data_IF_526809691242
#
_entry.id   IF_526809691242
#
_cell.length_a   1.000
_cell.length_b   1.000
_cell.length_c   1.000
_cell.angle_alpha   90.00
_cell.angle_beta   90.00
_cell.angle_gamma   90.00
#
_symmetry.space_group_name_H-M   'P 1'
#
loop_
_entity.id
_entity.type
_entity.pdbx_description
1 polymer ?
#
# COMPACT_ATOMS: atom_id res chain seq x y z
N UNK A 1 4.97 17.01 -11.30
CA UNK A 1 5.59 17.43 -9.99
C UNK A 1 4.86 18.24 -8.73
N UNK A 2 5.08 19.87 -9.45
CA UNK A 2 4.35 20.75 -8.48
C UNK A 2 3.12 19.73 -7.55
N UNK A 3 1.98 19.26 -8.13
CA UNK A 3 1.09 18.59 -7.61
C UNK A 3 1.31 17.99 -6.60
N UNK A 4 2.23 16.86 -7.09
CA UNK A 4 2.68 15.32 -6.66
C UNK A 4 3.09 16.01 -5.14
N UNK A 5 4.29 17.03 -5.27
CA UNK A 5 5.24 17.68 -4.07
C UNK A 5 4.04 18.33 -3.15
N UNK A 6 2.94 19.08 -3.56
CA UNK A 6 1.96 19.39 -2.55
C UNK A 6 1.41 18.33 -1.74
N UNK A 7 0.35 17.23 -2.64
CA UNK A 7 0.39 16.06 -1.55
C UNK A 7 1.24 15.71 -1.07
N UNK A 8 2.16 15.16 -0.77
CA UNK A 8 3.13 14.77 -0.31
C UNK A 8 3.55 15.63 1.04
N UNK A 9 3.56 17.07 0.71
CA UNK A 9 3.64 17.96 1.76
C UNK A 9 2.30 17.93 2.83
N UNK A 10 0.58 18.08 2.03
CA UNK A 10 -0.09 18.24 2.63
C UNK A 10 -0.11 16.72 3.70
N UNK A 11 -0.19 15.66 3.13
CA UNK A 11 0.05 14.22 3.71
C UNK A 11 0.91 14.53 5.03
N UNK A 12 2.70 15.01 4.58
CA UNK A 12 3.63 14.57 5.93
C UNK A 12 2.99 15.95 6.94
N UNK A 13 2.51 17.33 6.89
CA UNK A 13 2.43 18.00 7.79
C UNK A 13 1.36 17.48 8.42
N UNK A 14 0.27 16.71 8.05
CA UNK A 14 -1.03 16.39 8.75
C UNK A 14 -0.13 14.82 9.93
N UNK A 15 0.44 13.81 9.12
CA UNK A 15 1.50 13.46 10.17
C UNK A 15 1.65 13.90 10.89
N UNK A 16 2.74 14.85 10.71
CA UNK A 16 3.37 15.85 11.82
C UNK A 16 2.42 16.24 12.65
N UNK A 17 1.57 16.53 12.51
CA UNK A 17 0.45 16.82 13.48
C UNK A 17 -0.93 15.35 14.63
N UNK A 18 -0.90 14.95 13.81
CA UNK A 18 -1.43 13.55 14.07
C UNK A 18 -0.87 12.06 14.08
N UNK A 19 0.02 11.67 13.41
CA UNK A 19 0.40 10.59 12.96
C UNK A 19 1.68 10.20 13.42
N UNK A 20 2.86 11.28 14.50
CA UNK A 20 3.97 11.07 14.70
C UNK A 20 4.15 9.88 15.23
N UNK A 21 3.75 9.58 16.29
CA UNK A 21 4.01 8.93 17.14
C UNK A 21 3.84 7.48 16.58
N UNK A 22 3.06 6.95 15.63
CA UNK A 22 2.53 5.96 15.08
C UNK A 22 3.74 5.72 14.22
N UNK A 23 4.22 7.17 13.56
CA UNK A 23 5.48 6.90 12.71
C UNK A 23 6.97 5.67 12.99
N UNK A 24 6.82 6.66 14.56
CA UNK A 24 8.20 6.12 15.38
C UNK A 24 7.86 5.14 15.62
N UNK A 25 6.43 4.31 16.46
CA UNK A 25 6.39 3.43 16.97
C UNK A 25 6.48 2.37 15.62
N UNK A 26 6.36 2.52 14.77
CA UNK A 26 6.24 1.84 13.65
C UNK A 26 5.46 0.97 13.30
N UNK A 27 3.89 1.56 14.38
CA UNK A 27 2.24 0.67 14.37
C UNK A 27 1.44 1.43 13.08
N UNK A 28 0.01 0.77 13.33
CA UNK A 28 -0.71 1.27 12.26
C UNK A 28 -1.36 2.44 12.76
N UNK A 29 -1.57 3.17 12.00
CA UNK A 29 -2.25 4.79 12.53
C UNK A 29 -3.64 4.67 12.85
N UNK A 30 -4.75 3.49 12.73
CA UNK A 30 -5.99 3.65 13.39
C UNK A 30 -6.57 4.43 13.37
N UNK A 31 -7.44 4.62 14.30
CA UNK A 31 -8.35 5.89 13.99
C UNK A 31 -7.46 7.44 13.72
N UNK A 32 -6.43 7.47 14.14
CA UNK A 32 -5.41 8.70 13.57
C UNK A 32 -5.36 8.68 12.52
N UNK A 33 -5.83 7.47 11.33
CA UNK A 33 -5.71 7.99 10.31
C UNK A 33 -6.55 8.85 9.21
N UNK A 34 -7.68 8.70 10.29
CA UNK A 34 -8.94 9.68 9.89
C UNK A 34 -8.13 11.39 10.03
N UNK A 35 -7.72 11.45 10.91
CA UNK A 35 -7.65 12.70 11.28
C UNK A 35 -6.01 13.38 10.74
N UNK A 36 -5.18 12.16 9.75
CA UNK A 36 -4.38 12.34 9.30
C UNK A 36 -5.24 13.13 8.15
N UNK A 37 -6.14 12.58 7.48
CA UNK A 37 -6.93 12.56 6.12
C UNK A 37 -7.74 13.75 6.10
N UNK A 38 -8.39 14.23 7.14
CA UNK A 38 -9.11 15.67 7.62
C UNK A 38 -7.90 16.27 7.71
N UNK A 39 -6.67 16.65 7.82
CA UNK A 39 -5.66 17.24 8.05
C UNK A 39 -5.00 17.50 6.46
N UNK A 40 -4.96 16.45 5.44
CA UNK A 40 -4.47 16.82 4.07
C UNK A 40 -5.64 17.40 3.19
N UNK A 41 -7.01 16.82 3.74
CA UNK A 41 -8.03 17.39 2.65
C UNK A 41 -8.07 19.02 3.18
N UNK A 42 -7.74 19.37 4.31
CA UNK A 42 -8.08 21.07 4.87
C UNK A 42 -6.97 21.45 4.25
N UNK A 43 -5.44 20.86 4.31
CA UNK A 43 -4.21 21.62 3.65
C UNK A 43 -4.27 21.49 1.94
N UNK A 44 -4.85 20.52 1.43
CA UNK A 44 -5.10 20.59 0.04
C UNK A 44 -6.08 21.33 -0.63
N UNK A 45 -6.89 22.43 0.45
CA UNK A 45 -8.12 23.40 0.51
C UNK A 45 -7.39 24.89 0.36
N UNK A 46 -6.32 24.81 1.46
CA UNK A 46 -5.52 25.93 2.18
C UNK A 46 -4.63 26.06 0.72
N UNK A 47 -3.98 25.24 0.04
CA UNK A 47 -3.08 25.93 -1.00
C UNK A 47 -4.05 25.65 -2.19
N UNK A 48 -5.43 25.56 -2.58
CA UNK A 48 -5.61 25.59 -3.44
C UNK A 48 -5.39 24.62 -5.11
N UNK A 49 -5.38 23.22 -4.01
CA UNK A 49 -4.96 22.34 -4.99
C UNK A 49 -5.74 21.32 -4.99
N UNK A 50 -6.36 20.77 -5.87
CA UNK A 50 -7.52 20.37 -6.80
C UNK A 50 -7.39 18.35 -6.14
N UNK A 51 -7.77 18.27 -5.11
CA UNK A 51 -7.40 16.46 -4.39
C UNK A 51 -7.57 15.46 -6.07
N UNK A 52 -8.70 15.63 -6.83
CA UNK A 52 -8.19 14.88 -8.15
C UNK A 52 -7.06 15.01 -8.75
N UNK A 53 -6.64 16.49 -9.22
CA UNK A 53 -5.44 16.72 -9.72
C UNK A 53 -3.90 15.72 -9.03
N UNK A 54 -4.23 16.34 -7.71
CA UNK A 54 -2.95 15.58 -6.77
C UNK A 54 -3.03 13.88 -6.74
N UNK A 55 -4.25 13.22 -6.79
CA UNK A 55 -4.10 12.07 -7.40
C UNK A 55 -3.59 11.25 -8.13
N UNK A 56 -3.91 12.38 -9.54
CA UNK A 56 -3.27 11.88 -10.69
C UNK A 56 -1.98 12.18 -10.79
N UNK A 57 -1.57 13.50 -10.21
CA UNK A 57 -0.36 13.54 -10.32
C UNK A 57 0.34 12.64 -9.50
N UNK A 58 0.06 11.95 -8.29
CA UNK A 58 0.45 10.85 -7.86
C UNK A 58 0.39 9.61 -8.50
N UNK A 59 -0.50 9.23 -8.77
CA UNK A 59 -0.66 8.05 -9.81
C UNK A 59 0.52 8.15 -11.25
N UNK A 60 0.48 8.33 -11.76
CA UNK A 60 1.41 9.31 -12.96
C UNK A 60 2.66 9.35 -12.56
N UNK A 61 3.27 9.27 -11.56
CA UNK A 61 4.75 9.86 -11.36
C UNK A 61 5.83 8.76 -11.04
N UNK A 62 7.02 9.10 -11.72
CA UNK A 62 8.01 7.85 -12.10
C UNK A 62 8.69 7.78 -10.56
N UNK A 63 9.12 6.85 -10.69
CA UNK A 63 10.06 5.68 -9.32
C UNK A 63 11.00 7.42 -9.08
N UNK A 64 11.28 7.82 -10.07
CA UNK A 64 12.73 9.26 -9.72
C UNK A 64 12.03 10.30 -9.27
N UNK A 65 10.90 10.77 -9.51
CA UNK A 65 10.19 11.82 -8.95
C UNK A 65 9.60 11.54 -7.74
N UNK A 66 8.84 10.77 -7.55
CA UNK A 66 8.38 10.04 -6.06
C UNK A 66 9.70 10.28 -5.23
N UNK A 67 10.60 9.54 -5.39
CA UNK A 67 12.04 9.63 -4.44
C UNK A 67 12.03 11.47 -4.20
N UNK A 68 12.48 12.00 -5.06
CA UNK A 68 12.70 13.13 -4.80
C UNK A 68 11.66 13.77 -4.33
N UNK A 69 10.24 14.07 -4.63
CA UNK A 69 9.45 14.76 -4.14
C UNK A 69 9.06 14.52 -2.32
N UNK A 70 9.36 13.07 -2.08
CA UNK A 70 9.13 12.38 -0.86
C UNK A 70 10.31 13.04 0.09
N UNK A 71 11.59 13.22 -0.47
CA UNK A 71 12.92 13.22 0.14
C UNK A 71 12.83 14.92 0.93
N UNK A 72 12.43 16.10 -0.44
CA UNK A 72 12.08 17.09 -0.30
C UNK A 72 11.12 17.44 0.65
N UNK A 73 10.26 16.66 0.63
CA UNK A 73 8.70 16.99 1.73
C UNK A 73 8.91 16.84 2.80
N UNK A 74 9.99 15.45 3.23
CA UNK A 74 10.09 14.96 4.34
C UNK A 74 11.39 16.22 5.23
N UNK A 75 12.38 16.46 3.98
CA UNK A 75 12.88 17.66 5.03
C UNK A 75 12.55 18.52 5.45
N UNK A 76 11.24 19.32 4.35
CA UNK A 76 10.68 20.92 4.95
C UNK A 76 9.64 20.34 6.15
N UNK A 77 9.06 18.99 6.22
CA UNK A 77 8.40 19.23 7.00
C UNK A 77 9.18 18.74 8.54
N UNK A 78 10.35 18.37 8.33
CA UNK A 78 10.51 17.38 9.36
C UNK A 78 12.55 17.10 10.07
N UNK A 79 13.27 18.09 9.04
CA UNK A 79 14.20 18.72 9.22
C UNK A 79 14.91 19.14 10.37
N UNK A 80 13.90 19.72 11.05
CA UNK A 80 14.34 19.86 12.77
C UNK A 80 14.23 19.07 13.41
N UNK A 81 13.64 17.65 13.00
CA UNK A 81 13.24 16.57 14.06
C UNK A 81 14.97 15.44 13.85
N UNK A 82 14.70 14.50 14.68
CA UNK A 82 15.39 13.29 14.52
C UNK A 82 15.44 12.58 13.39
N UNK A 83 17.14 12.06 12.72
CA UNK A 83 17.13 11.36 11.67
C UNK A 83 16.38 10.37 11.09
N UNK A 84 16.16 9.60 12.18
CA UNK A 84 14.62 8.03 12.00
C UNK A 84 13.84 8.99 11.69
N UNK A 85 13.41 9.85 12.57
CA UNK A 85 11.86 10.39 12.35
C UNK A 85 11.88 11.05 10.67
N UNK A 86 13.02 11.75 10.12
CA UNK A 86 12.98 12.30 8.86
C UNK A 86 13.13 10.85 8.01
N UNK A 87 13.68 9.93 8.06
CA UNK A 87 14.05 8.87 7.13
C UNK A 87 12.76 7.89 7.13
N UNK A 88 11.63 7.98 8.55
CA UNK A 88 10.84 7.25 8.38
C UNK A 88 9.55 8.43 7.71
N UNK A 89 9.58 9.28 7.51
CA UNK A 89 8.21 9.96 7.28
C UNK A 89 8.44 10.25 5.68
N UNK A 90 9.94 9.99 5.09
CA UNK A 90 10.22 10.26 3.75
C UNK A 90 9.73 8.86 2.76
N UNK A 91 10.19 7.68 3.83
CA UNK A 91 9.60 6.66 3.57
C UNK A 91 8.43 5.99 3.45
N UNK A 92 7.54 6.77 4.53
CA UNK A 92 5.86 6.56 4.33
C UNK A 92 5.80 7.81 3.34
N UNK A 93 6.14 8.75 2.80
CA UNK A 93 5.61 9.64 1.96
C UNK A 93 5.97 9.14 0.31
N UNK A 94 6.87 8.05 0.04
CA UNK A 94 7.64 7.22 -0.76
C UNK A 94 6.55 6.42 -1.18
N UNK A 95 5.34 5.71 0.20
CA UNK A 95 4.51 4.77 -0.59
C UNK A 95 3.49 5.39 -0.74
N UNK A 96 2.72 6.55 -0.32
CA UNK A 96 1.81 7.18 -1.12
C UNK A 96 1.24 7.24 -2.39
N UNK A 97 2.31 7.39 -3.31
CA UNK A 97 1.19 7.20 -4.55
C UNK A 97 1.53 5.42 -5.07
N UNK A 98 2.00 4.95 -4.52
CA UNK A 98 1.91 3.22 -4.68
C UNK A 98 0.58 2.90 -4.42
N UNK A 99 -0.12 3.79 -2.75
CA UNK A 99 -1.38 3.68 -2.12
C UNK A 99 -2.20 3.62 -3.03
N UNK A 100 -2.14 5.56 -3.72
CA UNK A 100 -3.24 5.67 -5.05
C UNK A 100 -3.31 4.70 -6.00
N UNK A 101 -2.02 4.26 -6.56
CA UNK A 101 -2.55 3.44 -7.62
C UNK A 101 -3.14 2.17 -7.34
N UNK A 102 -2.93 1.94 -6.18
CA UNK A 102 -4.01 0.49 -6.07
C UNK A 102 -4.99 1.04 -5.37
N UNK A 103 -5.59 1.89 -5.54
CA UNK A 103 -7.09 2.43 -4.66
C UNK A 103 -7.50 2.90 -6.31
N UNK A 104 -6.92 3.32 -7.41
CA UNK A 104 -7.02 3.54 -8.29
C UNK A 104 -6.90 2.25 -9.67
N UNK A 105 -6.76 1.16 -9.34
CA UNK A 105 -6.68 0.19 -9.71
C UNK A 105 -8.23 -0.55 -10.41
N UNK A 106 -7.96 -0.43 -11.48
CA UNK A 106 -9.76 -1.24 -12.41
C UNK A 106 -9.47 -1.96 -13.83
N UNK A 107 -10.47 -3.06 -14.11
CA UNK A 107 -10.15 -3.52 -15.45
C UNK A 107 -9.69 -3.08 -16.40
N UNK A 108 -10.26 -1.08 -16.86
CA UNK A 108 -9.72 -0.72 -17.34
C UNK A 108 -8.13 0.06 -17.65
N UNK A 109 -7.93 -0.09 -16.73
CA UNK A 109 -6.70 0.70 -15.98
C UNK A 109 -5.65 -0.39 -14.58
N UNK A 110 -5.63 -1.52 -14.94
CA UNK A 110 -4.78 -2.43 -14.33
C UNK A 110 -3.68 -1.75 -13.46
N UNK A 111 -2.56 -0.84 -14.01
CA UNK A 111 -1.88 -0.24 -13.08
C UNK A 111 -1.83 0.95 -12.35
N UNK A 112 -3.79 1.05 -12.28
CA UNK A 112 -4.13 2.62 -11.46
C UNK A 112 -3.02 3.97 -11.56
N UNK A 113 -2.88 4.51 -12.97
CA UNK A 113 -1.94 5.63 -13.43
C UNK A 113 -3.29 6.50 -13.41
N UNK A 114 -4.09 6.56 -13.70
CA UNK A 114 -5.29 7.48 -14.10
C UNK A 114 -6.26 7.48 -12.78
N UNK A 115 -6.78 8.86 -12.76
CA UNK A 115 -8.40 8.97 -11.70
C UNK A 115 -9.34 8.62 -12.70
N UNK A 116 -10.18 7.82 -12.16
CA UNK A 116 -11.48 7.60 -12.99
C UNK A 116 -12.17 9.27 -12.86
N UNK A 117 -12.74 9.64 -14.23
CA UNK A 117 -13.40 11.29 -14.38
C UNK A 117 -14.95 11.33 -13.60
N UNK A 118 -15.24 9.97 -13.13
CA UNK A 118 -16.44 9.82 -12.21
C UNK A 118 -16.12 9.81 -10.86
N UNK A 119 -14.88 9.53 -10.17
CA UNK A 119 -14.62 9.91 -8.56
C UNK A 119 -14.62 11.23 -8.22
N UNK A 120 -16.03 11.44 -7.08
CA UNK A 120 -15.93 12.09 -6.55
C UNK A 120 -15.14 12.35 -5.03
N UNK A 121 -14.46 13.16 -4.94
CA UNK A 121 -13.57 13.20 -3.46
C UNK A 121 -14.73 14.84 -2.81
N UNK A 122 -15.86 14.33 -2.04
CA UNK A 122 -16.58 14.75 -0.64
C UNK A 122 -16.02 15.36 0.06
N UNK A 123 -15.12 14.75 0.84
CA UNK A 123 -14.53 14.87 2.18
C UNK A 123 -13.22 14.50 2.34
N UNK A 124 -13.11 14.39 3.42
CA UNK A 124 -11.84 13.44 4.37
C UNK A 124 -12.09 11.97 4.06
N UNK A 125 -12.65 11.52 4.33
CA UNK A 125 -13.31 10.03 4.34
C UNK A 125 -12.52 9.68 2.82
N UNK A 126 -13.19 10.39 1.97
CA UNK A 126 -12.56 10.20 0.47
C UNK A 126 -11.28 9.88 0.35
N UNK A 127 -10.49 10.51 1.04
CA UNK A 127 -9.15 10.33 0.90
C UNK A 127 -8.33 9.14 1.73
N UNK A 128 -9.04 8.61 2.80
CA UNK A 128 -8.55 6.96 3.30
C UNK A 128 -8.14 5.83 2.35
N UNK A 129 -8.70 5.77 1.10
CA UNK A 129 -8.08 4.48 0.42
C UNK A 129 -6.68 4.71 -0.11
N UNK A 130 -6.51 6.10 -0.50
CA UNK A 130 -5.31 6.79 -0.42
C UNK A 130 -4.07 7.01 0.27
N UNK A 131 -4.35 6.64 1.33
CA UNK A 131 -3.20 7.01 2.60
C UNK A 131 -2.93 5.27 3.08
N UNK A 132 -1.75 5.38 3.18
CA UNK A 132 -0.67 3.58 3.54
C UNK A 132 -1.63 4.22 4.86
N UNK A 133 -2.27 3.06 5.54
CA UNK A 133 -2.56 2.81 6.91
C UNK A 133 -1.46 2.52 7.60
N UNK A 134 -0.36 1.96 7.53
CA UNK A 134 0.68 1.98 8.38
C UNK A 134 2.34 1.93 7.63
N UNK A 135 3.19 2.48 8.50
CA UNK A 135 4.96 2.55 7.42
C UNK A 135 5.10 0.95 7.17
N UNK A 136 5.24 0.73 5.81
CA UNK A 136 5.88 -0.48 5.29
C UNK A 136 7.05 -1.13 5.89
N UNK A 137 6.88 -2.17 6.82
CA UNK A 137 8.26 -2.77 6.91
C UNK A 137 9.01 -2.97 5.60
N UNK A 138 8.42 -3.40 4.87
CA UNK A 138 9.20 -3.46 3.91
C UNK A 138 9.42 -2.52 2.84
N UNK A 139 10.58 -2.62 1.39
CA UNK A 139 10.42 -1.68 0.02
C UNK A 139 10.54 -2.83 -1.27
N UNK A 140 10.06 -2.04 -2.07
CA UNK A 140 11.32 -2.35 -3.39
C UNK A 140 12.17 -2.38 -3.68
N UNK A 141 12.35 -3.98 -3.82
CA UNK A 141 13.99 -4.47 -4.35
C UNK A 141 14.62 -5.62 -3.09
N UNK A 142 14.05 -5.50 -1.81
CA UNK A 142 14.22 -6.04 -0.40
C UNK A 142 13.91 -7.46 -0.94
N UNK A 143 15.17 -8.59 -0.15
CA UNK A 143 14.97 -9.97 -0.38
C UNK A 143 14.59 -10.29 0.98
N UNK A 144 13.62 -10.79 1.18
CA UNK A 144 13.26 -11.41 2.50
C UNK A 144 13.75 -12.73 3.14
N UNK A 145 14.49 -12.33 4.28
CA UNK A 145 15.33 -13.64 4.54
C UNK A 145 14.14 -14.91 4.72
N UNK A 146 14.48 -16.14 4.66
CA UNK A 146 14.13 -17.48 4.90
C UNK A 146 12.65 -17.05 4.30
N UNK A 147 12.47 -16.55 3.16
CA UNK A 147 10.99 -16.59 2.60
C UNK A 147 11.48 -16.53 0.96
N UNK A 148 12.08 -17.29 0.90
CA UNK A 148 12.17 -17.99 -1.15
C UNK A 148 13.68 -17.18 -1.61
N UNK A 149 13.57 -17.50 -2.76
CA UNK A 149 14.50 -16.42 -3.59
C UNK A 149 13.69 -15.60 -4.49
N UNK A 150 12.76 -14.64 -3.92
CA UNK A 150 11.93 -13.76 -4.00
C UNK A 150 12.69 -12.24 -4.20
N UNK A 151 12.56 -11.23 -4.89
CA UNK A 151 12.74 -10.17 -4.88
C UNK A 151 11.11 -9.01 -5.06
N UNK A 152 11.09 -8.26 -3.77
CA UNK A 152 9.93 -7.35 -3.57
C UNK A 152 10.16 -6.43 -5.10
N UNK A 153 8.79 -6.56 -5.77
CA UNK A 153 8.79 -5.31 -6.89
C UNK A 153 7.76 -4.67 -6.63
N UNK A 154 6.48 -4.32 -5.69
CA UNK A 154 5.37 -4.05 -5.60
C UNK A 154 4.45 -4.29 -4.27
N UNK A 155 4.19 -3.68 -3.75
CA UNK A 155 3.69 -3.22 -2.50
C UNK A 155 2.06 -3.67 -3.12
N UNK A 156 0.86 -4.62 -2.85
CA UNK A 156 -0.26 -4.93 -3.45
C UNK A 156 -1.12 -4.66 -2.25
N UNK A 157 -0.87 -4.54 -1.33
CA UNK A 157 -1.79 -4.28 0.08
C UNK A 157 -0.95 -3.71 1.32
N UNK A 158 -2.01 -3.36 2.18
CA UNK A 158 -1.59 -3.30 3.70
C UNK A 158 -3.44 -3.25 4.61
N UNK A 159 -3.11 -4.05 5.25
CA UNK A 159 -4.29 -4.40 5.84
C UNK A 159 -3.26 -4.70 7.67
N UNK A 160 -5.06 -5.10 8.17
CA UNK A 160 -4.88 -5.78 10.17
C UNK A 160 -4.03 -6.68 10.19
N UNK A 161 -3.63 -7.26 9.10
CA UNK A 161 -2.66 -8.91 9.01
C UNK A 161 -1.51 -8.51 8.51
N UNK A 162 -1.31 -7.56 8.00
CA UNK A 162 0.32 -7.31 7.30
C UNK A 162 0.53 -6.63 6.22
N UNK A 163 1.40 -6.99 5.40
CA UNK A 163 1.41 -6.53 4.06
C UNK A 163 1.64 -7.57 2.76
N UNK A 164 1.10 -7.18 1.82
CA UNK A 164 0.86 -7.80 0.66
C UNK A 164 2.06 -7.75 -0.35
N UNK A 165 2.99 -8.38 -0.95
CA UNK A 165 3.57 -8.04 -1.85
C UNK A 165 3.49 -8.63 -3.11
N UNK A 166 4.02 -8.27 -4.45
CA UNK A 166 4.24 -8.34 -5.37
C UNK A 166 5.89 -8.77 -5.58
N UNK A 167 5.99 -10.68 -5.86
CA UNK A 167 7.22 -10.72 -5.64
C UNK A 167 7.64 -11.47 -7.53
N UNK A 168 9.05 -11.41 -7.64
CA UNK A 168 9.61 -11.78 -8.96
C UNK A 168 10.89 -12.61 -8.40
N UNK A 169 11.34 -13.75 -9.02
CA UNK A 169 12.65 -14.47 -8.92
C UNK A 169 13.66 -13.85 -9.74
N UNK A 170 14.34 -13.56 -9.07
CA UNK A 170 15.63 -12.40 -9.73
C UNK A 170 16.57 -13.12 -11.13
N UNK A 171 16.38 -14.49 -10.70
CA UNK A 171 17.36 -14.93 -12.24
C UNK A 171 16.34 -15.85 -13.39
N UNK A 172 15.08 -15.85 -12.88
CA UNK A 172 14.15 -17.12 -13.56
C UNK A 172 12.77 -15.85 -14.30
N UNK A 173 12.96 -15.58 -14.81
CA UNK A 173 12.53 -14.32 -15.95
C UNK A 173 10.99 -14.89 -16.40
N UNK A 174 11.08 -16.25 -16.85
CA UNK A 174 9.93 -17.42 -16.63
C UNK A 174 8.56 -17.31 -16.18
N UNK A 175 8.93 -17.73 -14.61
CA UNK A 175 8.48 -17.89 -13.76
C UNK A 175 7.44 -16.88 -12.69
N UNK A 176 6.60 -17.43 -13.01
CA UNK A 176 5.20 -16.23 -12.91
C UNK A 176 5.34 -15.35 -12.10
N UNK A 177 4.91 -14.25 -11.26
CA UNK A 177 5.21 -13.26 -9.82
C UNK A 177 4.23 -14.33 -9.19
N UNK A 178 4.61 -13.84 -7.60
CA UNK A 178 3.92 -14.92 -6.56
C UNK A 178 3.34 -13.39 -5.72
N UNK A 179 2.38 -13.80 -5.18
CA UNK A 179 1.75 -12.29 -3.92
C UNK A 179 2.51 -13.08 -2.63
N UNK A 180 3.47 -12.43 -1.62
CA UNK A 180 4.10 -12.75 -0.02
C UNK A 180 3.29 -12.07 0.78
N UNK A 181 2.42 -12.43 1.26
CA UNK A 181 1.86 -11.94 2.69
C UNK A 181 2.58 -12.12 3.93
N UNK A 182 3.13 -11.33 4.00
CA UNK A 182 3.98 -10.69 5.56
C UNK A 182 3.39 -10.83 6.83
N UNK A 183 3.10 -11.75 7.91
CA UNK A 183 2.36 -11.32 8.87
C UNK A 183 3.53 -10.74 9.73
N UNK A 184 2.49 -9.29 10.08
CA UNK A 184 3.14 -8.45 10.84
C UNK A 184 2.53 -8.85 12.48
N UNK A 185 1.60 -8.72 12.35
CA UNK A 185 1.22 -9.17 13.75
C UNK A 185 1.70 -10.17 14.32
N UNK A 186 2.40 -10.33 15.45
CA UNK A 186 3.02 -11.27 16.48
C UNK A 186 1.54 -12.35 17.13
N UNK A 187 0.81 -11.70 17.51
CA UNK A 187 -0.14 -12.71 17.76
C UNK A 187 -0.68 -13.66 16.53
N UNK A 188 -0.82 -13.62 15.53
CA UNK A 188 -1.56 -13.55 14.14
C UNK A 188 -0.29 -14.78 13.80
N UNK A 189 0.51 -14.32 13.57
CA UNK A 189 1.95 -15.28 13.49
C UNK A 189 2.15 -16.43 14.18
N UNK A 190 2.02 -15.87 15.66
CA UNK A 190 1.76 -17.18 16.58
C UNK A 190 0.73 -18.31 16.67
N UNK A 191 -0.34 -17.94 15.82
CA UNK A 191 -1.07 -18.91 15.51
C UNK A 191 -1.26 -19.91 14.10
N UNK A 192 -0.41 -18.72 13.00
CA UNK A 192 -0.36 -19.36 11.70
C UNK A 192 1.09 -20.56 12.14
N UNK A 193 1.86 -20.48 13.07
CA UNK A 193 2.67 -21.33 13.32
C UNK A 193 1.98 -22.42 14.12
N UNK A 194 0.98 -22.19 14.86
CA UNK A 194 0.14 -23.24 15.73
C UNK A 194 -0.24 -24.22 14.64
N UNK A 195 -1.13 -23.15 13.80
CA UNK A 195 -1.65 -24.00 12.94
C UNK A 195 -1.30 -24.55 11.26
N UNK A 196 0.47 -25.38 11.33
CA UNK A 196 0.91 -25.52 10.61
C UNK A 196 1.05 -26.80 9.18
N UNK A 197 -0.30 -27.40 10.19
CA UNK A 197 -0.60 -28.86 9.42
C UNK A 197 -1.69 -28.30 9.03
N UNK A 198 -2.77 -27.14 9.83
CA UNK A 198 -3.67 -26.70 8.59
C UNK A 198 -3.36 -26.13 7.60
N UNK A 199 -2.34 -25.29 7.44
CA UNK A 199 -1.53 -24.87 6.29
C UNK A 199 -1.29 -25.41 4.93
N UNK A 200 -0.74 -26.79 5.92
CA UNK A 200 0.13 -28.27 4.92
C UNK A 200 -1.57 -28.81 4.37
N UNK A 201 -2.48 -29.57 5.11
CA UNK A 201 -3.47 -29.88 4.11
C UNK A 201 -4.30 -28.57 2.71
N UNK A 202 -4.03 -27.27 3.49
CA UNK A 202 -4.78 -26.13 2.11
C UNK A 202 -3.60 -26.43 0.74
N UNK A 203 -2.01 -26.46 1.33
CA UNK A 203 -1.53 -26.63 0.20
C UNK A 203 -1.82 -27.62 -0.78
N UNK A 204 -2.04 -29.12 0.14
CA UNK A 204 -2.15 -30.30 -0.74
C UNK A 204 -3.43 -30.47 -0.94
N UNK A 205 -4.78 -29.58 -0.91
CA UNK A 205 -5.84 -29.34 -2.23
C UNK A 205 -5.73 -29.04 -3.28
N UNK A 206 -4.36 -27.99 -3.35
CA UNK A 206 -4.34 -27.40 -4.39
C UNK A 206 -4.95 -25.91 -5.06
N UNK A 207 -5.34 -25.82 -6.14
CA UNK A 207 -6.02 -24.86 -6.70
C UNK A 207 -7.26 -25.31 -6.95
N UNK A 208 -8.12 -24.39 -6.60
CA UNK A 208 -9.33 -24.57 -6.76
C UNK A 208 -10.27 -23.18 -7.29
N UNK A 209 -11.25 -23.77 -7.95
CA UNK A 209 -11.72 -22.02 -8.99
C UNK A 209 -12.80 -21.18 -7.42
N UNK A 210 -11.67 -19.86 -8.01
CA UNK A 210 -12.19 -18.94 -6.70
C UNK A 210 -11.46 -18.57 -5.75
N UNK A 211 -10.77 -19.73 -5.28
CA UNK A 211 -9.39 -19.50 -4.27
C UNK A 211 -8.50 -19.26 -4.34
N UNK A 212 -7.30 -18.15 -4.36
CA UNK A 212 -6.39 -17.95 -4.45
C UNK A 212 -5.22 -19.11 -3.85
N UNK A 213 -4.37 -19.98 -4.78
CA UNK A 213 -3.82 -20.77 -4.08
C UNK A 213 -2.71 -20.43 -3.25
N UNK A 214 -2.55 -21.35 -2.31
CA UNK A 214 -1.19 -20.97 -0.86
C UNK A 214 -0.01 -21.73 -1.53
N UNK A 215 0.89 -21.67 -2.17
CA UNK A 215 1.63 -22.33 -2.38
C UNK A 215 2.89 -22.87 -1.89
N UNK A 216 3.13 -22.06 -0.53
CA UNK A 216 4.55 -22.59 0.02
C UNK A 216 3.69 -21.58 1.45
N UNK A 217 3.88 -21.67 2.59
CA UNK A 217 3.95 -21.14 4.12
C UNK A 217 5.51 -21.53 5.10
N UNK A 218 6.17 -19.98 4.48
CA UNK A 218 7.57 -19.90 6.00
C UNK A 218 7.33 -19.82 6.97
N UNK A 219 6.92 -20.58 7.79
CA UNK A 219 6.76 -20.40 9.24
C UNK A 219 7.57 -20.01 9.93
N UNK A 220 9.25 -20.29 9.86
CA UNK A 220 10.54 -19.92 10.12
C UNK A 220 10.97 -18.36 9.71
N UNK A 221 10.34 -17.70 8.87
CA UNK A 221 10.78 -16.34 8.46
C UNK A 221 9.91 -15.53 9.75
N UNK A 222 10.63 -14.36 9.36
CA UNK A 222 10.42 -12.94 10.63
C UNK A 222 10.51 -11.90 9.53
N UNK A 223 9.07 -11.42 9.22
CA UNK A 223 7.90 -11.97 9.67
C UNK A 223 7.18 -13.41 9.13
N UNK A 224 6.55 -13.93 9.82
CA UNK A 224 5.55 -15.54 9.08
C UNK A 224 5.61 -14.53 7.40
N UNK A 225 5.77 -15.33 6.60
CA UNK A 225 5.58 -15.17 5.47
C UNK A 225 4.87 -16.32 4.43
N UNK A 226 3.53 -15.83 3.66
CA UNK A 226 2.82 -16.45 2.92
C UNK A 226 2.75 -16.74 1.51
N UNK A 227 2.85 -17.70 1.00
CA UNK A 227 2.92 -17.61 -0.53
C UNK A 227 2.41 -17.97 -1.55
N UNK A 228 1.56 -17.24 -1.91
CA UNK A 228 0.25 -17.62 -2.92
C UNK A 228 0.61 -17.07 -4.25
N UNK A 229 -0.22 -17.78 -5.26
CA UNK A 229 -0.50 -17.16 -6.38
C UNK A 229 -0.59 -15.93 -6.80
N UNK A 230 0.21 -15.22 -7.34
CA UNK A 230 -0.33 -13.75 -7.85
C UNK A 230 -1.39 -13.66 -9.34
N UNK A 231 -2.42 -12.90 -8.84
CA UNK A 231 -3.68 -13.23 -9.01
C UNK A 231 -3.56 -11.66 -9.99
N UNK A 232 -3.45 -11.53 -11.29
CA UNK A 232 -3.67 -10.03 -11.86
C UNK A 232 -5.33 -9.51 -11.42
N UNK A 233 -5.27 -8.19 -11.45
CA UNK A 233 -6.33 -7.60 -11.25
C UNK A 233 -6.42 -6.55 -9.82
N UNK A 234 -7.60 -6.11 -9.49
CA UNK A 234 -7.79 -5.20 -8.70
C UNK A 234 -8.80 -5.89 -7.59
N UNK A 235 -8.90 -5.63 -6.13
CA UNK A 235 -9.48 -5.68 -5.48
C UNK A 235 -10.91 -5.57 -5.38
N UNK A 236 -11.94 -6.11 -4.68
CA UNK A 236 -13.20 -6.01 -4.13
C UNK A 236 -13.82 -4.43 -4.23
N UNK A 237 -13.11 -4.13 -3.25
CA UNK A 237 -13.20 -2.73 -3.37
C UNK A 237 -13.09 -1.62 -3.89
N UNK A 238 -12.28 -1.86 -5.29
CA UNK A 238 -12.16 -1.11 -6.64
C UNK A 238 -13.21 -1.49 -7.56
N UNK A 239 -13.60 -2.95 -7.27
CA UNK A 239 -14.73 -3.56 -8.15
C UNK A 239 -16.26 -2.77 -7.43
N UNK A 240 -16.67 -2.88 -6.37
CA UNK A 240 -17.98 -1.76 -5.47
C UNK A 240 -17.72 -0.58 -5.79
N UNK A 241 -16.46 -0.25 -5.64
CA UNK A 241 -16.47 1.43 -6.30
C UNK A 241 -16.93 1.74 -7.54
N UNK A 242 -16.15 0.78 -8.61
CA UNK A 242 -17.09 1.05 -9.66
C UNK A 242 -18.13 0.89 -10.66
N UNK A 243 -18.92 -0.17 -9.44
CA UNK A 243 -20.10 -0.35 -9.95
C UNK A 243 -21.17 0.67 -9.13
N UNK A 244 -21.04 1.48 -7.87
CA UNK A 244 -21.59 2.89 -7.48
C UNK A 244 -21.67 3.63 -8.50
N UNK A 245 -20.26 3.92 -9.34
CA UNK A 245 -20.32 4.67 -10.65
C UNK A 245 -21.05 4.21 -11.50
N UNK A 246 -21.54 3.28 -11.98
CA UNK A 246 -21.86 2.71 -13.09
C UNK A 246 -23.41 2.55 -13.00
N UNK A 247 -24.02 3.08 -12.87
CA UNK A 247 -25.78 2.75 -13.29
C UNK A 247 -26.46 2.09 -13.56
N UNK A 248 -25.86 1.28 -15.05
CA UNK A 248 -26.19 0.81 -16.43
C UNK A 248 -25.59 -0.34 -16.66
N UNK A 249 -24.04 -0.39 -15.43
CA UNK A 249 -23.08 -1.91 -16.42
C UNK A 249 -24.23 -3.20 -16.02
N UNK A 250 -23.74 -4.36 -16.71
CA UNK A 250 -24.40 -5.85 -16.31
C UNK A 250 -23.50 -6.00 -14.96
N UNK A 251 -24.77 -6.35 -14.13
CA UNK A 251 -24.20 -6.93 -12.35
C UNK A 251 -23.37 -8.59 -13.35
N UNK A 252 -22.60 -9.13 -12.47
CA UNK A 252 -21.79 -10.33 -12.39
C UNK A 252 -23.25 -11.17 -12.00
#
# INVERSE_FOLDING_TARGET
>A
MASLKRLLLCVGASIRENGMKAIMNLIPFGESLYDIAAGTWRKLKECEENPQAALQAAAGASREEIKAAAAEAAREIAGDQSPELLLNLESYLTQVPAAVRQSLRRPTDLAGRTVPPDLVLAGPADLLPFLPSRLPRFKPGDRPANCGNWVLVELLGTGGFGEVWKAEHPSLKNLPPVALKFCLDPAAARSLRNEAQLLDRIMRHGAHPGIVALRQAYLESDPVCLEYEYVEGGDLTSLISQWKHQPDGPRP
#
